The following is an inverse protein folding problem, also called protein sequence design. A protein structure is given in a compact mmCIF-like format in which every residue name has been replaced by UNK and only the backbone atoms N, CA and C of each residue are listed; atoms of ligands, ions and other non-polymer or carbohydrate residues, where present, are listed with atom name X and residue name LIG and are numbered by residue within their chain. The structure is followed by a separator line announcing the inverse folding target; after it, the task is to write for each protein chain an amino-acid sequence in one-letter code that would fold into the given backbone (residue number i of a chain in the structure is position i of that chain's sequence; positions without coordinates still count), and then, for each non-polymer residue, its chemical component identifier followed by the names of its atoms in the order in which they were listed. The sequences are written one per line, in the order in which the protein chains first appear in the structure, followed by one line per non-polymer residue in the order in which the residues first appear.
data_IF_359999753184
#
_entry.id   IF_359999753184
#
_cell.length_a   1.000
_cell.length_b   1.000
_cell.length_c   1.000
_cell.angle_alpha   90.00
_cell.angle_beta   90.00
_cell.angle_gamma   90.00
#
_symmetry.space_group_name_H-M   'P 1'
#
loop_
_entity.id
_entity.type
_entity.pdbx_description
1 polymer ?
#
# COMPACT_ATOMS: atom_id res chain seq x y z
N UNK A 1 5.69 -2.45 -1.11
CA UNK A 1 5.24 -2.53 -1.95
C UNK A 1 4.85 -3.26 -3.09
N UNK A 2 5.04 -4.64 -2.84
CA UNK A 2 4.55 -5.72 -3.67
C UNK A 2 3.28 -5.53 -4.37
N UNK A 3 2.17 -5.35 -2.88
CA UNK A 3 0.60 -5.33 -2.92
C UNK A 3 0.40 -4.66 -4.20
N UNK A 4 0.80 -3.14 -3.68
CA UNK A 4 0.83 -2.14 -4.84
C UNK A 4 0.93 -2.05 -6.05
N UNK A 5 1.64 -2.65 -6.62
CA UNK A 5 2.64 -2.92 -8.07
C UNK A 5 1.50 -4.16 -8.76
N UNK A 6 1.49 -5.26 -7.38
CA UNK A 6 0.35 -6.49 -8.19
C UNK A 6 -1.29 -5.76 -8.40
N UNK A 7 -1.54 -5.26 -7.53
CA UNK A 7 -2.64 -4.73 -7.77
C UNK A 7 -2.52 -3.66 -8.77
N UNK A 8 -1.91 -2.95 -9.18
CA UNK A 8 -1.86 -2.12 -10.45
C UNK A 8 -1.80 -2.88 -11.48
N UNK A 9 -0.89 -3.93 -11.70
CA UNK A 9 -0.96 -4.75 -12.72
C UNK A 9 -2.50 -5.48 -13.09
N UNK A 10 -2.92 -5.86 -11.91
CA UNK A 10 -4.12 -6.62 -12.28
C UNK A 10 -5.25 -5.63 -12.64
N UNK A 11 -5.21 -4.36 -11.92
CA UNK A 11 -6.61 -3.30 -12.55
C UNK A 11 -6.10 -2.73 -14.18
N UNK A 12 -4.34 -2.89 -14.57
CA UNK A 12 -4.54 -2.94 -15.69
C UNK A 12 -4.56 -3.46 -16.95
N UNK A 13 -4.01 -4.96 -16.48
CA UNK A 13 -5.13 -6.51 -16.76
C UNK A 13 -6.37 -6.29 -17.07
N UNK A 14 -7.38 -5.24 -16.52
CA UNK A 14 -8.75 -4.97 -16.28
C UNK A 14 -9.35 -3.85 -17.34
N UNK A 15 -8.06 -3.56 -17.94
CA UNK A 15 -7.77 -2.01 -18.96
C UNK A 15 -8.20 -0.87 -18.01
N UNK A 16 -7.89 -0.65 -16.50
CA UNK A 16 -8.12 0.37 -15.92
C UNK A 16 -6.29 1.65 -16.54
N UNK A 17 -6.65 2.53 -16.19
CA UNK A 17 -5.49 3.60 -16.09
C UNK A 17 -5.09 3.47 -14.22
N UNK A 18 -4.22 3.75 -14.30
CA UNK A 18 -3.06 3.17 -12.89
C UNK A 18 -1.82 3.78 -13.04
N UNK A 19 -2.09 4.71 -12.18
CA UNK A 19 -0.49 5.66 -11.69
C UNK A 19 -0.19 5.26 -10.48
N UNK A 20 0.95 4.57 -9.80
CA UNK A 20 1.29 4.54 -8.75
C UNK A 20 2.01 6.10 -8.18
N UNK A 21 1.79 6.15 -6.60
CA UNK A 21 2.49 7.71 -6.24
C UNK A 21 2.79 6.89 -4.41
N UNK A 22 4.32 7.53 -4.27
CA UNK A 22 5.02 7.03 -3.13
C UNK A 22 6.00 8.04 -3.04
N UNK A 23 6.91 7.76 -1.96
CA UNK A 23 8.24 8.99 -1.52
C UNK A 23 8.76 8.76 -2.79
N UNK A 24 9.68 9.96 -3.13
CA UNK A 24 10.61 10.40 -3.79
C UNK A 24 11.38 9.38 -3.92
N UNK A 25 12.35 8.90 -2.32
CA UNK A 25 13.28 8.50 -1.85
C UNK A 25 12.90 6.76 -2.90
N UNK A 26 11.85 6.19 -2.49
CA UNK A 26 11.26 5.15 -2.80
C UNK A 26 10.96 4.84 -4.53
N UNK A 27 10.54 5.92 -4.83
CA UNK A 27 10.25 5.34 -6.54
C UNK A 27 10.61 5.09 -7.39
N UNK A 28 12.56 5.14 -7.08
CA UNK A 28 12.92 4.46 -8.37
C UNK A 28 13.12 2.69 -8.33
N UNK A 29 12.78 2.40 -6.96
CA UNK A 29 12.96 1.14 -6.19
C UNK A 29 11.18 0.39 -7.15
N UNK A 30 10.65 1.14 -7.03
CA UNK A 30 8.79 0.92 -7.46
C UNK A 30 8.96 1.01 -8.75
N UNK A 31 9.69 1.92 -9.57
CA UNK A 31 9.89 1.80 -10.89
C UNK A 31 10.61 1.07 -11.59
N UNK A 32 11.41 -0.23 -11.39
CA UNK A 32 12.05 -1.07 -11.15
C UNK A 32 11.55 -2.53 -11.05
N UNK A 33 10.52 -2.89 -9.70
CA UNK A 33 9.74 -3.30 -9.83
C UNK A 33 8.51 -3.03 -11.15
N UNK A 34 7.77 -2.24 -11.31
CA UNK A 34 7.19 -2.20 -12.14
C UNK A 34 7.65 -2.92 -13.71
N UNK A 35 8.87 -2.31 -13.61
CA UNK A 35 9.49 -2.57 -14.88
C UNK A 35 9.88 -4.03 -15.08
N UNK A 36 10.31 -4.35 -14.01
CA UNK A 36 11.00 -5.82 -13.83
C UNK A 36 9.67 -6.83 -14.67
N UNK A 37 8.72 -6.71 -14.41
CA UNK A 37 7.43 -7.26 -14.88
C UNK A 37 6.72 -6.85 -16.01
N UNK A 38 7.75 -6.51 -16.95
CA UNK A 38 7.15 -6.13 -18.38
C UNK A 38 5.73 -5.44 -18.11
N UNK A 39 5.45 -4.50 -17.22
CA UNK A 39 4.16 -3.56 -17.52
C UNK A 39 4.84 -2.26 -17.69
N UNK A 40 4.46 -1.45 -17.75
CA UNK A 40 4.10 -0.21 -18.26
C UNK A 40 2.99 0.96 -17.47
N UNK A 41 3.41 1.01 -16.20
CA UNK A 41 2.58 1.88 -14.93
C UNK A 41 3.66 2.94 -14.53
N UNK A 42 3.05 4.30 -15.02
CA UNK A 42 3.70 5.60 -14.32
C UNK A 42 3.98 5.28 -12.51
N UNK A 43 4.81 5.79 -12.43
CA UNK A 43 5.04 6.36 -10.98
C UNK A 43 5.63 7.12 -10.49
N UNK A 44 5.27 7.95 -9.87
CA UNK A 44 5.74 9.41 -9.42
C UNK A 44 6.32 9.06 -8.18
N UNK A 45 6.99 10.00 -7.94
CA UNK A 45 7.83 10.44 -6.58
C UNK A 45 7.16 11.93 -6.09
N UNK A 46 6.69 11.41 -4.55
CA UNK A 46 6.49 12.37 -3.97
C UNK A 46 7.29 13.03 -3.40
N UNK A 47 7.79 14.61 -3.62
CA UNK A 47 8.47 14.69 -1.82
C UNK A 47 7.80 14.57 -0.90
N UNK A 48 9.45 14.97 0.06
CA UNK A 48 8.65 15.23 1.78
C UNK A 48 7.77 16.42 1.86
N UNK A 49 8.42 17.57 0.99
CA UNK A 49 7.99 19.12 1.42
C UNK A 49 7.02 19.36 -0.31
N UNK A 50 5.79 19.40 -0.46
CA UNK A 50 6.15 20.02 -1.78
C UNK A 50 4.88 21.23 -1.17
N UNK A 51 4.87 22.09 -2.23
CA UNK A 51 3.70 23.42 -1.68
C UNK A 51 2.71 22.68 -2.86
N UNK A 52 1.23 23.71 -2.17
CA UNK A 52 -0.04 23.33 -3.54
C UNK A 52 0.07 23.29 -4.39
N UNK A 53 0.83 24.24 -5.40
CA UNK A 53 0.87 23.64 -6.79
C UNK A 53 1.03 21.83 -7.39
N UNK A 54 2.11 21.07 -6.79
CA UNK A 54 2.01 19.70 -6.64
C UNK A 54 0.77 19.24 -6.23
N UNK A 55 -0.02 19.62 -5.52
CA UNK A 55 -1.54 19.03 -5.08
C UNK A 55 -2.52 19.34 -6.21
N UNK A 56 -2.31 20.09 -6.64
CA UNK A 56 -2.95 20.95 -7.92
C UNK A 56 -3.11 20.23 -8.97
N UNK A 57 -1.50 19.81 -9.14
CA UNK A 57 -1.31 19.23 -10.28
C UNK A 57 -1.96 17.90 -10.37
N UNK A 58 -1.08 17.36 -9.05
CA UNK A 58 -2.38 15.92 -8.81
C UNK A 58 -3.50 15.95 -9.14
N UNK A 59 -4.80 16.43 -8.59
CA UNK A 59 -5.63 16.33 -8.73
C UNK A 59 -6.45 17.10 -10.51
N UNK A 60 -5.14 17.55 -11.36
CA UNK A 60 -5.31 17.37 -12.56
C UNK A 60 -5.27 16.34 -13.17
N UNK A 61 -4.59 15.69 -13.56
CA UNK A 61 -4.50 14.39 -13.80
C UNK A 61 -5.90 13.26 -13.88
N UNK A 62 -6.91 13.98 -12.87
CA UNK A 62 -8.06 13.54 -12.54
C UNK A 62 -8.16 11.96 -12.24
N UNK A 63 -8.85 11.46 -10.89
CA UNK A 63 -9.15 10.24 -10.60
C UNK A 63 -10.18 9.90 -10.12
N UNK A 64 -10.64 8.78 -10.05
CA UNK A 64 -11.98 8.19 -10.17
C UNK A 64 -12.04 6.97 -8.95
N UNK A 65 -11.03 6.72 -8.26
CA UNK A 65 -10.53 5.87 -7.10
C UNK A 65 -9.02 6.23 -6.52
N UNK A 66 -8.72 6.02 -5.38
CA UNK A 66 -7.61 6.15 -4.60
C UNK A 66 -7.86 4.77 -3.84
N UNK A 67 -6.51 4.06 -3.85
CA UNK A 67 -6.16 2.80 -2.65
C UNK A 67 -4.89 3.44 -2.20
N UNK A 68 -4.86 2.86 -0.72
CA UNK A 68 -3.88 3.00 -0.47
C UNK A 68 -3.14 1.98 0.09
N UNK A 69 -1.90 1.46 0.26
CA UNK A 69 -1.20 0.31 0.84
C UNK A 69 -0.50 0.49 1.20
N UNK A 70 -0.26 0.40 3.13
CA UNK A 70 0.69 0.56 3.85
C UNK A 70 1.23 1.54 4.18
N UNK A 71 0.50 2.53 3.54
CA UNK A 71 0.87 4.35 3.63
C UNK A 71 0.86 4.41 4.52
N UNK A 72 1.11 5.50 5.67
CA UNK A 72 1.62 6.30 6.74
C UNK A 72 0.54 7.43 6.60
N UNK A 73 -0.59 7.58 7.78
CA UNK A 73 -1.60 8.16 7.74
C UNK A 73 -1.27 8.92 9.17
N UNK A 74 -1.57 10.26 9.04
CA UNK A 74 -0.76 11.26 9.70
C UNK A 74 -1.65 11.07 11.29
N UNK A 75 -1.37 11.11 12.42
CA UNK A 75 -1.56 10.71 14.00
C UNK A 75 -2.62 12.35 14.57
N UNK A 76 -2.66 12.53 15.74
CA UNK A 76 -3.66 13.22 16.13
C UNK A 76 -2.81 14.78 15.84
N UNK A 77 -1.80 14.68 16.11
CA UNK A 77 -1.31 15.61 16.30
C UNK A 77 -0.11 16.22 14.79
N UNK A 78 -0.80 16.05 13.44
CA UNK A 78 -0.66 16.10 12.34
C UNK A 78 0.71 15.36 11.60
N UNK A 79 1.60 14.77 12.55
CA UNK A 79 2.64 13.69 12.39
C UNK A 79 2.30 12.17 11.94
N UNK A 80 3.45 11.64 11.19
CA UNK A 80 3.61 10.12 10.90
C UNK A 80 4.61 9.43 11.92
N UNK A 81 4.30 8.31 12.20
CA UNK A 81 4.73 7.33 13.01
C UNK A 81 5.21 6.10 12.50
N UNK A 82 5.79 5.32 12.91
CA UNK A 82 6.00 4.25 12.63
C UNK A 82 5.11 3.03 13.96
N UNK A 83 5.62 1.84 13.67
CA UNK A 83 4.82 0.84 14.63
C UNK A 83 6.15 0.55 15.80
N UNK A 84 6.66 1.18 16.31
CA UNK A 84 7.87 1.52 16.95
C UNK A 84 7.81 2.77 17.58
N UNK A 85 6.30 3.38 17.61
CA UNK A 85 6.08 5.22 17.93
C UNK A 85 7.15 5.72 17.64
N UNK A 86 7.69 5.90 16.96
CA UNK A 86 8.90 6.76 16.10
C UNK A 86 8.77 7.89 15.31
N UNK A 87 8.75 8.91 15.35
CA UNK A 87 8.26 10.16 14.17
C UNK A 87 9.18 9.81 13.48
N UNK A 88 8.66 9.64 12.07
CA UNK A 88 9.07 9.67 10.89
C UNK A 88 8.91 10.62 9.97
N UNK A 89 8.01 11.53 10.20
CA UNK A 89 7.37 12.91 9.46
C UNK A 89 8.41 13.32 8.66
N UNK A 90 9.80 13.13 8.49
CA UNK A 90 10.91 13.69 8.09
C UNK A 90 11.19 13.01 6.38
N UNK A 91 10.71 11.80 6.89
CA UNK A 91 10.63 10.64 6.12
C UNK A 91 9.74 10.66 5.06
N UNK A 92 8.56 11.05 5.42
CA UNK A 92 6.95 10.39 5.04
C UNK A 92 6.64 11.67 4.15
N UNK A 93 6.40 12.02 2.62
CA UNK A 93 5.86 12.77 2.02
C UNK A 93 4.26 12.73 2.54
N UNK A 94 3.17 13.66 2.43
CA UNK A 94 2.41 13.77 3.14
C UNK A 94 0.91 13.41 2.41
N UNK A 95 0.99 11.96 1.56
CA UNK A 95 0.36 11.37 0.53
C UNK A 95 -1.24 11.39 1.03
N UNK A 96 -1.37 11.50 2.14
CA UNK A 96 -2.45 11.41 3.12
C UNK A 96 -3.65 12.62 3.02
N UNK A 97 -3.05 13.90 2.11
CA UNK A 97 -3.39 14.83 1.82
C UNK A 97 -4.55 14.46 0.67
N UNK A 98 -4.47 13.57 -0.19
CA UNK A 98 -4.72 13.40 -1.31
C UNK A 98 -6.26 12.35 -0.96
N UNK A 99 -6.12 11.76 0.65
CA UNK A 99 -7.62 10.87 0.72
C UNK A 99 -8.21 11.68 1.78
N UNK A 100 -8.13 12.53 2.20
CA UNK A 100 -8.73 13.92 2.70
C UNK A 100 -9.59 14.88 2.22
N UNK A 101 -8.65 15.10 0.49
CA UNK A 101 -9.35 15.60 -0.24
C UNK A 101 -10.17 15.06 -1.21
N UNK A 102 -10.01 13.57 -1.35
CA UNK A 102 -10.61 13.06 -2.23
C UNK A 102 -12.10 13.08 -1.67
N UNK A 103 -12.33 12.63 -0.28
CA UNK A 103 -13.82 12.92 0.35
C UNK A 103 -14.86 14.06 0.25
N UNK A 104 -14.00 15.27 0.04
CA UNK A 104 -14.27 16.61 -0.08
C UNK A 104 -14.88 16.29 -1.74
N UNK A 105 -13.99 16.13 -2.56
CA UNK A 105 -14.60 15.91 -4.06
C UNK A 105 -15.20 14.58 -4.46
N UNK A 106 -15.64 13.52 -3.43
CA UNK A 106 -16.71 12.70 -3.72
C UNK A 106 -15.94 11.25 -4.72
N UNK A 107 -14.76 11.52 -4.32
CA UNK A 107 -13.54 9.84 -4.82
C UNK A 107 -13.64 8.97 -4.18
N UNK A 108 -14.14 7.83 -4.50
CA UNK A 108 -13.84 6.80 -3.58
C UNK A 108 -12.54 6.47 -3.37
N UNK A 109 -12.55 6.02 -1.77
CA UNK A 109 -10.79 6.06 -1.46
C UNK A 109 -11.07 4.21 -0.81
N UNK A 110 -9.86 3.44 -0.87
CA UNK A 110 -9.77 2.26 -0.35
C UNK A 110 -9.03 2.44 0.28
N UNK A 111 -8.36 1.85 1.87
CA UNK A 111 -7.10 1.90 2.49
C UNK A 111 -6.86 0.36 2.95
N UNK A 112 -5.73 0.09 2.65
CA UNK A 112 -4.77 -1.40 3.19
C UNK A 112 -3.80 -0.96 4.75
N UNK A 113 -4.04 -1.76 5.16
CA UNK A 113 -2.93 -1.65 6.38
C UNK A 113 -3.26 -2.58 7.45
N UNK A 114 -2.13 -3.03 8.00
CA UNK A 114 -2.36 -3.69 9.21
C UNK A 114 -1.61 -3.19 10.54
N UNK A 115 -1.27 -2.17 11.09
CA UNK A 115 -0.54 -1.24 12.33
C UNK A 115 -1.29 -0.63 12.91
N UNK A 116 -2.46 0.18 11.93
CA UNK A 116 -3.60 1.31 12.59
C UNK A 116 -2.86 2.73 12.66
N UNK A 117 -1.79 2.78 12.09
CA UNK A 117 -0.69 3.96 11.81
C UNK A 117 -1.31 4.71 10.27
N UNK A 118 -1.62 3.69 9.42
CA UNK A 118 -1.86 4.06 7.84
C UNK A 118 -3.52 4.65 7.75
N UNK A 119 -3.43 4.80 6.54
CA UNK A 119 -4.32 5.84 6.00
C UNK A 119 -5.25 4.78 6.01
N UNK A 120 -6.43 5.11 6.16
CA UNK A 120 -7.86 4.39 6.47
C UNK A 120 -7.97 3.38 7.91
N UNK A 121 -6.91 3.30 8.33
CA UNK A 121 -6.78 2.80 9.87
C UNK A 121 -7.52 3.96 10.63
N UNK A 122 -8.13 5.25 10.76
CA UNK A 122 -9.36 6.32 10.81
C UNK A 122 -10.08 5.52 11.52
N UNK A 123 -11.18 4.66 10.54
CA UNK A 123 -12.06 4.22 10.54
C UNK A 123 -12.23 3.30 11.75
N UNK A 124 -11.11 2.89 11.99
CA UNK A 124 -11.37 2.04 13.41
C UNK A 124 -10.84 2.38 14.86
N UNK A 125 -9.86 3.39 14.64
CA UNK A 125 -9.53 4.37 15.38
C UNK A 125 -10.17 4.10 16.72
N UNK A 126 -11.08 4.49 17.28
CA UNK A 126 -12.01 4.18 18.58
C UNK A 126 -11.61 2.85 18.90
N UNK A 127 -12.30 2.00 18.34
CA UNK A 127 -11.37 0.37 18.34
C UNK A 127 -10.24 0.15 19.30
N UNK A 128 -9.10 0.97 18.03
CA UNK A 128 -7.68 0.85 18.28
C UNK A 128 -7.22 1.32 19.37
N UNK A 129 -7.84 1.93 20.07
CA UNK A 129 -7.82 3.01 21.38
C UNK A 129 -7.82 2.67 22.73
N UNK A 130 -9.24 2.09 22.69
CA UNK A 130 -10.13 1.02 23.65
C UNK A 130 -8.80 -0.31 23.85
N UNK A 131 -8.84 -0.86 22.87
CA UNK A 131 -8.00 -1.72 23.15
C UNK A 131 -6.23 -1.37 23.61
N UNK A 132 -5.51 -0.48 22.60
CA UNK A 132 -4.53 -0.11 23.18
C UNK A 132 -4.07 1.50 23.37
N UNK A 133 -4.75 2.33 24.75
CA UNK A 133 -4.81 3.57 24.78
C UNK A 133 -3.78 4.15 24.65
N UNK A 134 -2.27 3.92 25.15
CA UNK A 134 -0.99 4.47 25.46
C UNK A 134 -0.35 4.18 23.58
N UNK A 135 -1.00 3.67 23.18
CA UNK A 135 -0.35 4.07 21.16
C UNK A 135 -1.31 4.86 21.03
N UNK A 136 -2.16 5.61 21.72
CA UNK A 136 -3.30 6.60 20.77
C UNK A 136 -2.60 7.93 19.92
N UNK A 137 -1.11 7.87 20.13
CA UNK A 137 -0.28 9.21 19.01
C UNK A 137 0.03 8.10 18.23
N UNK A 138 -0.04 7.38 17.18
CA UNK A 138 0.57 6.23 16.48
C UNK A 138 -0.84 6.09 15.27
N UNK A 139 -1.93 6.26 16.08
CA UNK A 139 -2.79 5.56 14.93
C UNK A 139 -3.76 7.01 14.34
N UNK A 140 -3.30 6.36 12.75
CA UNK A 140 -3.88 7.34 11.94
C UNK A 140 -5.14 8.03 12.08
N UNK A 141 -5.52 9.21 12.22
CA UNK A 141 -7.02 9.69 12.40
C UNK A 141 -7.86 9.49 10.76
N UNK A 142 -6.45 9.61 9.51
CA UNK A 142 -7.03 9.66 8.32
C UNK A 142 -8.12 8.05 8.22
N UNK A 143 -9.43 8.59 7.07
CA UNK A 143 -10.36 7.78 6.89
C UNK A 143 -10.39 7.49 5.49
N UNK A 144 -10.84 6.20 5.17
CA UNK A 144 -11.25 6.22 4.09
C UNK A 144 -12.60 5.27 3.68
N UNK A 145 -13.66 5.17 2.60
CA UNK A 145 -14.97 4.46 2.32
C UNK A 145 -14.93 3.08 2.88
N UNK A 146 -13.52 2.28 2.65
CA UNK A 146 -13.23 0.92 2.63
C UNK A 146 -12.30 0.75 3.40
N UNK A 147 -12.22 0.13 4.21
CA UNK A 147 -10.88 -0.20 4.78
C UNK A 147 -10.87 -2.30 5.10
N UNK A 148 -9.77 -2.49 4.56
CA UNK A 148 -9.20 -3.66 4.45
C UNK A 148 -8.26 -3.82 5.12
N UNK A 149 -8.38 -5.06 6.52
CA UNK A 149 -7.12 -5.17 7.38
C UNK A 149 -6.76 -6.41 7.16
N UNK A 150 -5.23 -6.45 6.86
CA UNK A 150 -4.44 -8.00 7.07
C UNK A 150 -3.57 -8.13 8.00
N UNK A 151 -3.14 -9.02 7.63
CA UNK A 151 -1.90 -9.39 8.85
C UNK A 151 -0.33 -9.42 8.16
N UNK A 152 -0.67 -8.54 6.78
CA UNK A 152 0.52 -8.12 6.20
C UNK A 152 -0.29 -7.07 4.89
N UNK A 153 0.05 -6.47 4.99
CA UNK A 153 -0.86 -5.41 3.87
C UNK A 153 -0.79 -5.47 2.58
N UNK A 154 0.45 -6.53 2.34
CA UNK A 154 0.53 -6.99 0.51
C UNK A 154 -0.61 -8.04 0.70
N UNK A 155 -0.72 -8.68 1.26
CA UNK A 155 -1.73 -9.69 1.70
C UNK A 155 -2.93 -9.36 1.78
N UNK A 156 -3.31 -8.16 2.11
CA UNK A 156 -4.80 -7.27 2.08
C UNK A 156 -4.77 -6.72 0.32
N UNK A 157 -3.82 -6.55 0.10
CA UNK A 157 -3.94 -6.15 -1.22
C UNK A 157 -4.16 -7.36 -2.13
N UNK A 158 -3.39 -8.23 -2.23
CA UNK A 158 -3.58 -10.21 -2.71
C UNK A 158 -5.07 -10.42 -2.29
N UNK A 159 -5.71 -10.27 -1.03
CA UNK A 159 -7.15 -9.97 -1.12
C UNK A 159 -8.03 -9.35 -1.62
N UNK A 160 -7.59 -8.26 -2.05
CA UNK A 160 -8.42 -7.62 -2.77
C UNK A 160 -8.12 -8.25 -4.82
N UNK A 161 -6.96 -8.10 -5.29
CA UNK A 161 -7.34 -9.05 -6.31
C UNK A 161 -7.91 -10.01 -6.57
N UNK A 162 -7.57 -10.99 -5.43
CA UNK A 162 -8.64 -12.40 -5.19
C UNK A 162 -10.40 -11.96 -5.03
N UNK A 163 -10.36 -11.08 -4.60
CA UNK A 163 -12.02 -10.96 -4.66
C UNK A 163 -12.26 -10.44 -6.25
N UNK A 164 -11.14 -9.32 -6.79
CA UNK A 164 -11.71 -9.31 -8.15
C UNK A 164 -11.86 -10.18 -9.04
N UNK A 165 -11.15 -11.47 -8.50
CA UNK A 165 -10.54 -12.60 -9.53
C UNK A 165 -12.00 -13.45 -9.56
N UNK A 166 -12.09 -13.60 -8.40
CA UNK A 166 -13.09 -14.43 -8.09
C UNK A 166 -14.39 -13.91 -9.15
N UNK A 167 -14.41 -12.71 -8.39
CA UNK A 167 -16.15 -11.95 -9.39
C UNK A 167 -15.97 -11.46 -10.44
N UNK A 168 -14.82 -11.54 -11.86
CA UNK A 168 -14.59 -11.93 -12.97
C UNK A 168 -14.89 -13.29 -13.52
N UNK A 169 -14.33 -14.13 -12.56
CA UNK A 169 -13.92 -15.50 -13.07
C UNK A 169 -12.65 -15.45 -13.58
N UNK A 170 -11.51 -14.51 -13.44
CA UNK A 170 -10.71 -14.75 -13.99
C UNK A 170 -9.59 -14.72 -12.65
N UNK A 171 -8.72 -16.20 -12.62
CA UNK A 171 -8.06 -16.28 -11.51
C UNK A 171 -6.76 -15.54 -11.84
N UNK A 172 -6.40 -15.26 -13.42
CA UNK A 172 -5.04 -14.91 -14.08
C UNK A 172 -4.84 -13.62 -12.75
N UNK A 173 -5.36 -12.61 -12.48
CA UNK A 173 -5.34 -11.33 -11.79
C UNK A 173 -4.04 -12.13 -10.64
N UNK A 174 -4.54 -12.66 -9.98
CA UNK A 174 -3.46 -13.55 -8.62
C UNK A 174 -2.53 -13.51 -9.49
N UNK A 175 -1.12 -12.43 -8.60
CA UNK A 175 0.09 -13.10 -8.67
C UNK A 175 0.40 -14.93 -8.32
N UNK A 176 0.92 -15.34 -9.00
CA UNK A 176 1.92 -16.89 -8.66
C UNK A 176 3.18 -16.52 -7.35
N UNK A 177 3.34 -17.67 -6.64
CA UNK A 177 4.07 -17.35 -5.74
C UNK A 177 5.66 -17.36 -6.03
N UNK A 178 5.99 -17.68 -7.32
CA UNK A 178 6.86 -17.27 -8.44
C UNK A 178 7.48 -16.03 -8.81
N UNK A 179 5.70 -15.49 -8.88
CA UNK A 179 6.22 -14.03 -9.51
C UNK A 179 6.49 -13.17 -8.02
N UNK A 180 5.63 -13.47 -6.99
CA UNK A 180 5.47 -12.48 -6.21
C UNK A 180 7.22 -12.79 -5.37
N UNK A 181 8.08 -13.82 -5.45
CA UNK A 181 9.37 -14.03 -5.31
C UNK A 181 9.70 -13.80 -6.41
N UNK A 182 10.19 -13.63 -7.15
CA UNK A 182 10.73 -12.44 -8.43
C UNK A 182 10.91 -11.15 -8.03
N UNK A 183 9.68 -10.63 -8.00
CA UNK A 183 9.52 -9.62 -7.86
C UNK A 183 10.24 -8.52 -6.24
N UNK A 184 10.23 -9.39 -5.14
CA UNK A 184 10.50 -9.28 -3.54
C UNK A 184 12.29 -9.43 -4.00
N UNK A 185 13.14 -10.04 -4.88
CA UNK A 185 14.39 -10.29 -5.21
C UNK A 185 14.70 -8.63 -5.77
N UNK A 186 13.76 -8.47 -7.00
CA UNK A 186 14.29 -7.23 -7.18
C UNK A 186 14.21 -5.81 -7.01
N UNK A 187 13.10 -6.20 -5.63
CA UNK A 187 12.83 -5.05 -4.98
C UNK A 187 14.01 -4.95 -3.85
N UNK A 188 14.54 -6.24 -3.13
CA UNK A 188 15.66 -6.38 -2.24
C UNK A 188 17.01 -6.22 -2.77
N UNK A 189 17.33 -6.47 -4.31
CA UNK A 189 18.69 -5.96 -4.86
C UNK A 189 18.57 -4.52 -5.65
N UNK A 190 17.26 -4.00 -5.72
CA UNK A 190 17.11 -2.62 -5.81
C UNK A 190 17.36 -1.45 -4.39
N UNK A 191 17.70 -1.82 -4.00
CA UNK A 191 17.95 -1.11 -1.60
C UNK A 191 16.46 -1.30 -1.20
N UNK A 192 15.68 -1.95 -1.00
CA UNK A 192 14.76 -2.06 -0.24
C UNK A 192 14.80 -2.57 1.10
N UNK A 193 14.99 -2.39 1.94
CA UNK A 193 14.85 -3.02 2.99
C UNK A 193 13.46 -3.83 3.91
N UNK A 194 13.19 -4.84 4.71
CA UNK A 194 12.11 -5.04 5.59
C UNK A 194 11.68 -4.11 6.76
N UNK A 195 10.61 -3.44 6.56
CA UNK A 195 10.26 -2.62 7.48
C UNK A 195 9.99 -3.09 9.30
N UNK A 196 10.50 -4.02 9.35
CA UNK A 196 10.36 -4.88 10.70
C UNK A 196 12.12 -5.48 11.07
N UNK A 197 12.78 -5.70 10.37
CA UNK A 197 13.94 -6.14 10.28
C UNK A 197 15.05 -5.29 10.34
N UNK A 198 14.43 -4.35 9.41
CA UNK A 198 15.55 -3.14 8.96
C UNK A 198 16.98 -3.65 8.28
N UNK A 199 16.66 -4.96 7.81
CA UNK A 199 17.56 -5.62 7.22
C UNK A 199 17.13 -5.76 5.57
N UNK A 200 18.55 -5.64 4.52
CA UNK A 200 18.16 -6.26 3.28
C UNK A 200 17.90 -7.94 2.97
N UNK A 201 16.81 -8.13 3.36
CA UNK A 201 16.18 -9.84 3.68
C UNK A 201 15.17 -9.96 2.95
N UNK A 202 14.97 -11.28 2.70
CA UNK A 202 13.81 -11.23 1.46
C UNK A 202 12.55 -12.15 2.17
N UNK A 203 12.31 -10.84 3.20
CA UNK A 203 10.96 -11.08 3.76
C UNK A 203 10.04 -9.69 3.81
N UNK A 204 9.32 -9.70 4.39
CA UNK A 204 7.92 -8.46 4.68
C UNK A 204 7.56 -8.80 6.24
N UNK A 205 7.84 -7.84 6.54
CA UNK A 205 7.49 -7.55 8.13
C UNK A 205 8.07 -7.98 8.83
N UNK A 206 9.19 -9.08 8.52
CA UNK A 206 9.94 -10.15 9.46
C UNK A 206 9.30 -11.46 9.04
N UNK A 207 8.52 -11.51 8.24
CA UNK A 207 7.63 -12.54 7.70
C UNK A 207 8.58 -12.98 6.39
N UNK A 208 9.33 -14.84 6.72
CA UNK A 208 9.99 -14.82 5.59
C UNK A 208 9.32 -15.56 4.06
N UNK A 209 10.13 -15.49 3.68
CA UNK A 209 9.47 -15.96 1.86
C UNK A 209 8.51 -17.34 2.05
N UNK A 210 8.91 -18.22 2.64
CA UNK A 210 8.09 -19.32 2.73
C UNK A 210 6.64 -18.78 3.24
N UNK A 211 6.54 -18.41 4.58
CA UNK A 211 5.28 -18.04 4.82
C UNK A 211 4.56 -17.37 3.88
N UNK A 212 5.29 -15.94 3.12
CA UNK A 212 4.89 -15.39 2.41
C UNK A 212 4.07 -16.16 1.29
N UNK A 213 4.58 -16.75 1.05
CA UNK A 213 4.07 -17.72 -0.63
C UNK A 213 3.33 -18.97 0.16
N UNK A 214 3.16 -19.31 0.95
CA UNK A 214 1.94 -20.21 1.77
C UNK A 214 0.79 -19.36 1.31
N UNK A 215 0.74 -18.32 1.86
CA UNK A 215 -0.79 -17.38 1.79
C UNK A 215 -1.14 -17.18 0.62
N UNK A 216 -0.22 -17.01 -0.51
CA UNK A 216 -0.36 -16.91 -1.71
C UNK A 216 -1.26 -18.06 -2.68
N UNK A 217 -0.07 -19.12 -1.96
CA UNK A 217 -0.90 -20.60 -1.89
C UNK A 217 -2.80 -20.93 -1.77
N UNK A 218 -2.75 -20.47 -0.56
CA UNK A 218 -4.09 -20.71 0.31
C UNK A 218 -4.79 -19.88 -0.40
N UNK A 219 -4.54 -18.63 -1.17
CA UNK A 219 -5.57 -17.69 -1.71
C UNK A 219 -6.08 -18.15 -3.32
N UNK A 220 -5.08 -19.02 -3.96
CA UNK A 220 -5.11 -19.72 -5.23
C UNK A 220 -6.01 -20.50 -4.94
N UNK A 221 -6.05 -21.26 -4.11
CA UNK A 221 -6.57 -22.79 -3.46
C UNK A 221 -7.76 -22.52 -3.48
N UNK A 222 -8.24 -21.30 -2.69
CA UNK A 222 -9.84 -20.76 -2.17
C UNK A 222 -9.94 -19.79 -4.02
N UNK A 223 -9.36 -19.98 -4.82
CA UNK A 223 -10.05 -19.48 -6.00
C UNK A 223 -10.17 -20.75 -7.36
N UNK A 224 -10.36 -21.81 -6.92
CA UNK A 224 -10.15 -23.06 -7.61
C UNK A 224 -9.17 -22.80 -8.97
N UNK A 225 -8.25 -22.74 -8.25
CA UNK A 225 -6.67 -22.27 -9.59
C UNK A 225 -5.37 -22.50 -8.77
#
# INVERSE_FOLDING_TARGET
PLGAIFLARALLELGKNVSIWTDDLYSSVVEKGVNSLGIRIPVYGVPFKWGGWFFQLFWKEGFDLLISIERPGRGIDGRYYSSREEDITCYVSPLDEFFIEAKRRKIPTIGIGDGGNEIGMGNIREKLLFKFPEKGKIFSIVKVDHLIIGGISNWGGYGLIAGLAKLLSNGRLLPSPAEEEFLLNVMVDSGSIDGVTLEYSLSVDGVNKAILQRKLRELRLCLGS
#
